data_IF_696844935950
#
_entry.id   IF_696844935950
#
_cell.length_a   1.000
_cell.length_b   1.000
_cell.length_c   1.000
_cell.angle_alpha   90.00
_cell.angle_beta   90.00
_cell.angle_gamma   90.00
#
_symmetry.space_group_name_H-M   'P 1'
#
loop_
_entity.id
_entity.type
_entity.pdbx_description
1 polymer ?
#
# COMPACT_ATOMS: atom_id res chain seq x y z
N UNK A 1 -4.57 20.43 2.09
CA UNK A 1 -5.22 19.28 2.22
C UNK A 1 -4.72 18.24 1.31
N UNK A 2 -4.57 16.68 1.95
CA UNK A 2 -4.06 15.40 1.41
C UNK A 2 -4.70 15.03 0.62
N UNK A 3 -4.44 14.50 -0.52
CA UNK A 3 -4.99 13.99 -1.70
C UNK A 3 -4.79 12.57 -2.10
N UNK A 4 -4.98 11.48 -2.29
CA UNK A 4 -5.09 10.36 -2.09
C UNK A 4 -4.95 9.75 -0.71
N UNK A 5 -4.81 8.29 -1.02
CA UNK A 5 -5.15 7.21 0.02
C UNK A 5 -3.63 7.21 0.34
N UNK A 6 -3.67 7.00 2.26
CA UNK A 6 -2.80 6.35 2.82
C UNK A 6 -3.35 5.43 3.95
N UNK A 7 -2.47 4.74 4.39
CA UNK A 7 -2.66 3.96 5.87
C UNK A 7 -1.55 3.10 6.19
N UNK A 8 -1.45 1.94 6.38
CA UNK A 8 -0.71 1.34 7.21
C UNK A 8 -0.85 -0.29 6.67
N UNK A 9 -0.02 -1.13 6.18
CA UNK A 9 0.44 -2.60 6.17
C UNK A 9 0.89 -3.36 7.27
N UNK A 10 0.01 -3.91 7.62
CA UNK A 10 0.50 -4.73 8.79
C UNK A 10 0.51 -6.35 8.80
N UNK A 11 0.98 -7.52 9.30
CA UNK A 11 1.27 -8.82 9.30
C UNK A 11 -0.72 -9.14 9.61
N UNK A 12 -0.73 -10.00 8.86
CA UNK A 12 -2.04 -10.75 9.87
C UNK A 12 -2.00 -11.23 10.96
N UNK A 13 -0.78 -12.13 11.18
CA UNK A 13 -0.67 -12.97 12.35
C UNK A 13 0.16 -12.41 13.26
N UNK A 14 1.50 -11.44 13.20
CA UNK A 14 1.94 -10.80 14.09
C UNK A 14 1.75 -9.48 14.53
N UNK A 15 0.94 -8.85 13.70
CA UNK A 15 0.17 -7.72 13.52
C UNK A 15 1.60 -6.36 13.42
N UNK A 16 2.68 -6.94 13.63
CA UNK A 16 3.77 -5.53 12.95
C UNK A 16 4.12 -5.30 11.82
N UNK A 17 4.01 -3.88 11.79
CA UNK A 17 4.32 -3.00 10.48
C UNK A 17 4.89 -3.75 9.27
N UNK A 18 4.58 -3.70 8.08
CA UNK A 18 5.48 -4.17 6.89
C UNK A 18 5.94 -3.22 5.97
N UNK A 19 7.42 -3.12 6.15
CA UNK A 19 7.80 -2.48 5.35
C UNK A 19 8.24 -3.14 3.59
N UNK A 20 8.56 -2.34 2.94
CA UNK A 20 8.84 -2.91 1.54
C UNK A 20 7.81 -3.43 0.71
N UNK A 21 6.22 -3.24 1.04
CA UNK A 21 5.39 -4.07 0.66
C UNK A 21 4.99 -2.98 -0.84
N UNK A 22 4.49 -3.41 -1.15
CA UNK A 22 4.48 -2.86 -2.98
C UNK A 22 2.84 -2.31 -3.13
N UNK A 23 2.84 -1.39 -3.23
CA UNK A 23 0.93 -0.57 -3.56
C UNK A 23 1.21 -0.43 -5.14
N UNK A 24 0.14 -0.90 -5.70
CA UNK A 24 -0.10 -1.17 -7.05
C UNK A 24 -1.74 -0.69 -6.93
N UNK A 25 -1.60 0.45 -8.29
CA UNK A 25 -2.96 1.36 -8.54
C UNK A 25 -3.12 0.49 -9.76
N UNK A 26 -4.18 -0.24 -10.24
CA UNK A 26 -4.64 -1.03 -11.24
C UNK A 26 -4.53 0.31 -12.81
N UNK A 27 -3.87 0.08 -13.54
CA UNK A 27 -3.89 1.09 -14.94
C UNK A 27 -2.79 2.36 -14.26
N UNK A 28 -2.32 2.49 -13.03
CA UNK A 28 -1.32 3.46 -13.36
C UNK A 28 0.38 2.94 -12.80
N UNK A 29 1.01 2.70 -13.85
CA UNK A 29 2.14 2.41 -13.64
C UNK A 29 3.02 3.02 -13.05
N UNK A 30 2.98 3.26 -11.52
CA UNK A 30 3.68 4.05 -10.50
C UNK A 30 3.22 3.97 -9.40
N UNK A 31 4.21 2.64 -8.31
CA UNK A 31 4.17 1.93 -7.62
C UNK A 31 4.21 3.15 -6.19
N UNK A 32 3.71 2.65 -5.20
CA UNK A 32 4.44 3.13 -3.83
C UNK A 32 4.81 1.77 -2.95
N UNK A 33 5.94 2.02 -2.28
CA UNK A 33 6.16 1.04 -0.90
C UNK A 33 6.27 1.87 0.06
N UNK A 34 5.74 0.78 1.28
CA UNK A 34 5.26 1.28 2.53
C UNK A 34 7.31 1.47 3.08
N UNK A 35 6.93 2.02 4.09
CA UNK A 35 8.14 2.69 4.74
C UNK A 35 8.46 1.49 6.15
N UNK A 36 9.43 2.17 7.05
CA UNK A 36 9.95 1.35 8.06
C UNK A 36 8.27 0.58 8.90
N UNK A 37 7.52 1.35 9.36
CA UNK A 37 6.91 1.15 10.16
C UNK A 37 5.37 1.33 9.23
N UNK A 38 5.84 0.55 7.81
CA UNK A 38 4.47 0.00 7.28
C UNK A 38 3.79 1.05 6.31
N UNK A 39 3.95 2.57 6.67
CA UNK A 39 3.29 3.45 6.41
C UNK A 39 3.51 3.76 4.90
N UNK A 40 2.24 4.14 4.40
CA UNK A 40 1.98 4.57 3.06
C UNK A 40 1.36 5.75 2.37
N UNK A 41 2.01 6.38 1.62
CA UNK A 41 1.18 7.61 1.30
C UNK A 41 1.28 7.62 -0.58
N UNK A 42 -0.47 7.23 -1.16
CA UNK A 42 -0.35 7.55 -2.84
C UNK A 42 -1.04 8.29 -2.92
N UNK A 43 -0.51 9.68 -4.04
CA UNK A 43 -1.61 10.79 -4.66
C UNK A 43 -2.06 10.06 -5.29
N UNK A 44 -3.63 10.81 -5.72
CA UNK A 44 -4.24 10.50 -6.47
C UNK A 44 -5.47 11.43 -6.36
N UNK A 45 -5.74 11.43 -7.75
CA UNK A 45 -7.01 12.09 -8.36
C UNK A 45 -8.29 11.40 -7.20
N UNK A 46 -9.31 12.16 -7.26
CA UNK A 46 -10.76 11.67 -6.58
C UNK A 46 -11.29 10.61 -7.95
N UNK A 47 -11.63 9.74 -7.85
CA UNK A 47 -11.68 8.55 -8.55
C UNK A 47 -11.85 7.25 -7.56
N UNK A 48 -12.46 6.03 -8.92
CA UNK A 48 -12.69 4.93 -8.35
C UNK A 48 -11.16 4.48 -8.51
N UNK A 49 -10.51 3.39 -7.68
CA UNK A 49 -9.21 3.20 -8.00
C UNK A 49 -9.43 1.54 -7.34
N UNK A 50 -8.70 0.56 -8.35
CA UNK A 50 -8.65 -1.46 -7.78
C UNK A 50 -7.10 -1.00 -7.26
N UNK A 51 -6.78 -1.15 -6.08
CA UNK A 51 -5.77 -0.93 -5.57
C UNK A 51 -4.77 -2.97 -4.78
N UNK A 52 -4.35 -3.43 -5.52
CA UNK A 52 -3.50 -4.38 -5.11
C UNK A 52 -2.11 -4.68 -4.24
N UNK A 53 -1.81 -4.97 -3.04
CA UNK A 53 -0.78 -5.16 -1.95
C UNK A 53 -0.24 -6.57 -2.41
N UNK A 54 1.56 -6.04 -3.01
CA UNK A 54 1.97 -7.42 -2.90
C UNK A 54 3.30 -6.89 -1.71
N UNK A 55 3.68 -7.96 -1.59
CA UNK A 55 5.15 -8.34 -0.81
C UNK A 55 5.40 -10.15 -0.69
N UNK A 56 7.05 -10.55 -1.67
CA UNK A 56 7.02 -11.76 -1.74
C UNK A 56 7.01 -12.47 -0.12
N UNK A 57 7.15 -13.52 -0.15
CA UNK A 57 6.37 -14.19 0.93
C UNK A 57 4.95 -13.97 1.50
N UNK A 58 4.37 -13.23 1.62
CA UNK A 58 3.04 -12.60 2.02
C UNK A 58 1.98 -12.94 0.75
N UNK A 59 0.92 -13.46 1.35
CA UNK A 59 -0.66 -13.23 0.53
C UNK A 59 -1.61 -11.88 1.50
N UNK A 60 -2.12 -11.34 0.45
CA UNK A 60 -2.94 -10.11 0.69
C UNK A 60 -3.99 -10.92 1.01
N UNK A 61 -4.60 -11.04 2.26
CA UNK A 61 -5.89 -11.21 2.48
C UNK A 61 -7.20 -10.25 3.13
#
# INVERSE_FOLDING_TARGET
VTRGIRGFVFDSKTKMPLSGVIIHVHGIQHNVTTSRDGDFFRILTPGIYDITVDRIGYVSI
#
